data_IF_444630992368
#
_entry.id   IF_444630992368
#
_cell.length_a   1.000
_cell.length_b   1.000
_cell.length_c   1.000
_cell.angle_alpha   90.00
_cell.angle_beta   90.00
_cell.angle_gamma   90.00
#
_symmetry.space_group_name_H-M   'P 1'
#
loop_
_entity.id
_entity.type
_entity.pdbx_description
1 polymer ?
#
# COMPACT_ATOMS: atom_id res chain seq x y z
N UNK A 1 17.08 -7.64 16.49
CA UNK A 1 18.17 -6.01 16.95
C UNK A 1 18.17 -5.16 15.54
N UNK A 2 17.09 -4.40 15.23
CA UNK A 2 17.25 -3.66 14.22
C UNK A 2 18.62 -2.81 13.71
N UNK A 3 18.66 -3.17 12.77
CA UNK A 3 20.27 -2.54 12.18
C UNK A 3 20.60 -1.19 12.42
N UNK A 4 21.77 -0.41 12.68
CA UNK A 4 21.72 1.14 12.46
C UNK A 4 21.20 1.47 11.07
N UNK A 5 21.42 1.30 10.35
CA UNK A 5 20.83 1.65 9.00
C UNK A 5 19.52 1.32 8.84
N UNK A 6 18.97 0.62 9.48
CA UNK A 6 16.98 0.46 9.66
C UNK A 6 16.42 1.92 10.20
N UNK A 7 17.58 2.26 11.71
CA UNK A 7 17.02 3.07 12.24
C UNK A 7 17.16 4.62 12.00
N UNK A 8 18.04 4.42 11.08
CA UNK A 8 18.54 5.96 10.28
C UNK A 8 17.36 6.31 9.29
N UNK A 9 16.89 5.38 8.43
CA UNK A 9 16.21 5.68 7.32
C UNK A 9 14.43 5.26 8.19
N UNK A 10 14.10 4.81 9.34
CA UNK A 10 12.97 5.03 9.80
C UNK A 10 13.32 6.95 10.68
N UNK A 11 14.61 6.70 11.21
CA UNK A 11 14.96 8.35 11.58
C UNK A 11 14.50 9.36 10.71
N UNK A 12 14.96 9.00 9.84
CA UNK A 12 14.71 10.25 8.22
C UNK A 12 13.31 9.80 7.87
N UNK A 13 12.91 9.07 7.63
CA UNK A 13 11.16 9.34 7.48
C UNK A 13 10.44 10.09 8.68
N UNK A 14 11.20 9.71 9.88
CA UNK A 14 10.03 10.73 11.25
C UNK A 14 10.74 12.29 10.55
N UNK A 15 11.68 12.35 10.60
CA UNK A 15 12.14 13.88 10.27
C UNK A 15 11.65 14.73 9.22
N UNK A 16 11.10 14.14 8.07
CA UNK A 16 10.43 14.26 7.06
C UNK A 16 8.31 14.70 7.82
N UNK A 17 8.36 13.67 8.53
CA UNK A 17 6.73 13.84 8.87
C UNK A 17 7.30 15.35 9.92
N UNK A 18 8.31 15.23 10.95
CA UNK A 18 8.20 16.66 11.67
C UNK A 18 8.53 17.65 10.89
N UNK A 19 9.31 17.86 9.56
CA UNK A 19 9.37 18.92 9.21
C UNK A 19 7.90 19.25 7.96
N UNK A 20 7.14 18.29 7.49
CA UNK A 20 5.97 18.89 7.23
C UNK A 20 4.57 19.17 7.69
N UNK A 21 5.34 18.93 9.45
CA UNK A 21 4.46 19.23 10.36
C UNK A 21 4.87 20.63 11.04
N UNK A 22 5.96 20.88 11.05
CA UNK A 22 5.94 22.85 11.48
C UNK A 22 6.11 23.62 10.15
N UNK A 23 5.63 23.48 9.42
CA UNK A 23 4.91 23.97 8.55
C UNK A 23 3.41 24.75 8.73
N UNK A 24 2.43 24.42 9.90
CA UNK A 24 1.20 24.54 9.90
C UNK A 24 0.89 26.01 11.08
N UNK A 25 0.65 26.99 10.13
CA UNK A 25 -0.11 28.18 10.50
C UNK A 25 -1.04 28.43 8.92
N UNK A 26 -2.23 28.17 9.16
CA UNK A 26 -3.19 28.88 8.45
C UNK A 26 -3.90 28.72 7.08
N UNK A 27 -4.41 27.86 6.66
CA UNK A 27 -5.15 27.49 5.37
C UNK A 27 -6.65 26.94 5.24
N UNK A 28 -7.38 27.14 5.00
CA UNK A 28 -8.90 26.42 4.97
C UNK A 28 -8.56 24.99 3.93
N UNK A 29 -9.17 24.18 4.52
CA UNK A 29 -9.12 22.77 3.43
C UNK A 29 -9.53 23.18 2.29
N UNK A 30 -9.05 22.72 1.14
CA UNK A 30 -9.54 22.36 -0.39
C UNK A 30 -10.71 21.90 0.03
N UNK A 31 -12.07 22.52 -1.01
CA UNK A 31 -13.33 21.83 -0.99
C UNK A 31 -13.26 21.15 -2.03
N UNK A 32 -13.87 20.23 -1.60
CA UNK A 32 -14.81 18.44 -1.77
C UNK A 32 -15.46 19.30 -2.86
N UNK A 33 -15.32 18.94 -4.37
CA UNK A 33 -16.85 18.88 -4.95
C UNK A 33 -17.28 17.17 -5.51
N UNK A 34 -18.19 17.16 -4.76
CA UNK A 34 -18.89 16.28 -4.01
C UNK A 34 -20.00 16.27 -2.72
N UNK A 35 -21.07 16.24 -3.00
CA UNK A 35 -22.28 16.33 -2.29
C UNK A 35 -22.60 15.36 -1.76
N UNK A 36 -21.63 14.75 -1.28
CA UNK A 36 -21.85 13.43 -0.18
C UNK A 36 -21.82 14.25 0.87
N UNK A 37 -22.73 13.49 1.95
CA UNK A 37 -22.82 13.36 3.41
C UNK A 37 -21.14 13.42 4.07
N UNK A 38 -20.62 14.38 4.61
CA UNK A 38 -19.47 14.56 5.63
C UNK A 38 -18.83 13.41 5.72
N UNK A 39 -19.34 12.63 6.34
CA UNK A 39 -18.76 10.81 6.86
C UNK A 39 -18.72 10.42 5.44
N UNK A 40 -19.45 10.06 4.30
CA UNK A 40 -19.02 9.46 3.23
C UNK A 40 -18.03 10.36 2.34
N UNK A 41 -17.59 11.42 2.16
CA UNK A 41 -16.27 12.17 2.12
C UNK A 41 -15.25 11.83 3.05
N UNK A 42 -15.23 11.59 4.09
CA UNK A 42 -14.02 10.90 5.25
C UNK A 42 -13.68 9.56 4.56
N UNK A 43 -14.84 8.72 4.65
CA UNK A 43 -14.38 7.03 4.60
C UNK A 43 -14.11 7.08 3.05
N UNK A 44 -14.41 7.92 2.18
CA UNK A 44 -13.47 8.11 0.75
C UNK A 44 -12.26 8.18 0.72
N UNK A 45 -11.99 9.33 1.46
CA UNK A 45 -10.65 9.96 1.77
C UNK A 45 -9.65 8.97 2.48
N UNK A 46 -10.13 8.09 3.20
CA UNK A 46 -9.46 7.56 4.33
C UNK A 46 -8.84 6.16 3.25
N UNK A 47 -9.98 5.53 2.42
CA UNK A 47 -9.98 4.74 1.29
C UNK A 47 -9.36 4.92 0.11
N UNK A 48 -9.04 6.29 -0.08
CA UNK A 48 -8.44 6.31 -1.32
C UNK A 48 -6.89 6.40 -1.34
N UNK A 49 -6.30 5.28 -1.87
CA UNK A 49 -4.59 5.38 -1.48
C UNK A 49 -4.26 6.58 -2.40
N UNK A 50 -4.60 7.68 -3.21
CA UNK A 50 -3.52 8.47 -3.59
C UNK A 50 -4.57 10.16 -3.17
N UNK A 51 -5.02 10.19 -1.84
CA UNK A 51 -5.98 11.18 -1.30
C UNK A 51 -4.25 11.71 -1.08
N UNK A 52 -4.66 13.27 -0.99
CA UNK A 52 -3.71 14.05 -0.48
C UNK A 52 -3.17 14.25 0.73
N UNK A 53 -3.45 13.31 1.58
CA UNK A 53 -2.64 13.22 2.88
C UNK A 53 -1.44 12.34 2.92
N UNK A 54 -0.67 13.06 3.86
CA UNK A 54 0.46 11.89 4.48
C UNK A 54 -0.61 10.73 4.89
N UNK A 55 0.19 9.51 4.66
CA UNK A 55 -0.49 8.60 5.31
C UNK A 55 0.62 7.42 5.53
N UNK A 56 0.34 6.73 6.64
CA UNK A 56 1.18 5.74 7.05
C UNK A 56 0.39 4.32 7.34
N UNK A 57 0.42 3.47 6.55
CA UNK A 57 -0.51 2.23 6.88
C UNK A 57 0.54 0.80 7.52
N UNK A 58 -0.05 0.15 7.96
CA UNK A 58 0.47 -0.93 9.12
C UNK A 58 -0.25 -1.98 8.78
N UNK A 59 -0.16 -2.85 7.60
CA UNK A 59 -0.71 -4.10 6.84
C UNK A 59 -0.60 -5.66 7.36
N UNK A 60 -1.16 -6.16 7.38
CA UNK A 60 -0.27 -7.66 7.36
C UNK A 60 -1.77 -8.53 6.32
N UNK A 61 -0.68 -9.41 5.61
CA UNK A 61 -1.43 -10.69 5.14
C UNK A 61 -0.82 -12.13 6.24
N UNK A 62 -2.50 -12.30 6.58
CA UNK A 62 -2.10 -13.91 7.49
C UNK A 62 -2.32 -14.59 6.69
N UNK A 63 -1.59 -15.73 6.19
CA UNK A 63 -1.86 -16.96 5.55
C UNK A 63 -1.66 -18.41 7.03
N UNK A 64 -2.80 -18.90 7.15
CA UNK A 64 -3.05 -19.94 8.04
C UNK A 64 -2.70 -21.01 7.49
N UNK A 65 -2.35 -21.11 6.02
CA UNK A 65 -2.45 -22.72 5.61
C UNK A 65 -1.71 -22.11 4.08
N UNK A 66 -0.33 -21.97 4.28
CA UNK A 66 0.49 -22.14 3.10
C UNK A 66 0.77 -23.24 2.03
N UNK A 67 0.11 -23.43 0.93
CA UNK A 67 0.22 -25.15 0.25
C UNK A 67 1.59 -25.18 0.01
N UNK A 68 1.58 -26.58 0.25
CA UNK A 68 2.88 -27.09 0.17
C UNK A 68 3.81 -27.20 1.70
N UNK A 69 3.31 -26.65 2.33
CA UNK A 69 3.84 -26.54 4.16
C UNK A 69 2.63 -26.68 4.89
N UNK A 70 2.37 -28.29 5.17
CA UNK A 70 1.06 -28.25 6.14
C UNK A 70 1.74 -27.83 7.63
N UNK A 71 1.03 -27.38 8.20
CA UNK A 71 1.33 -26.85 9.99
C UNK A 71 2.38 -25.77 9.77
N UNK A 72 2.21 -24.69 9.20
CA UNK A 72 3.15 -23.54 8.96
C UNK A 72 1.82 -22.28 8.49
N UNK A 73 2.55 -20.93 8.86
CA UNK A 73 2.24 -20.02 9.29
C UNK A 73 2.37 -19.28 8.37
N UNK A 74 2.31 -18.54 7.05
CA UNK A 74 2.64 -17.24 6.44
C UNK A 74 2.15 -15.89 6.92
N UNK A 75 2.69 -15.03 7.25
CA UNK A 75 3.03 -13.60 7.84
C UNK A 75 3.86 -12.75 6.92
N UNK A 76 2.91 -11.81 6.47
CA UNK A 76 3.38 -10.55 5.34
C UNK A 76 2.85 -9.35 6.13
N UNK A 77 3.41 -8.30 7.17
CA UNK A 77 3.40 -6.99 7.78
C UNK A 77 3.75 -5.66 6.11
N UNK A 78 3.27 -5.10 6.13
CA UNK A 78 3.90 -4.21 5.06
C UNK A 78 3.94 -2.56 6.06
N UNK A 79 4.85 -1.83 6.25
CA UNK A 79 4.82 -0.75 6.37
C UNK A 79 4.91 0.21 4.99
N UNK A 80 3.35 0.76 4.77
CA UNK A 80 3.74 1.91 3.92
C UNK A 80 3.67 3.35 4.47
N UNK A 81 4.27 4.24 3.86
CA UNK A 81 4.41 5.51 4.11
C UNK A 81 4.31 6.24 2.59
N UNK A 82 3.07 6.98 2.64
CA UNK A 82 2.81 8.26 0.99
C UNK A 82 2.45 9.22 1.71
N UNK A 83 3.40 10.06 0.78
CA UNK A 83 3.84 11.42 0.73
C UNK A 83 3.40 11.89 -0.17
N UNK A 84 2.06 12.97 -0.10
CA UNK A 84 2.00 14.08 -1.67
C UNK A 84 2.80 14.99 -1.19
N UNK A 85 3.05 15.43 -2.87
CA UNK A 85 4.18 16.51 -3.07
C UNK A 85 3.89 17.51 -4.19
N UNK A 86 3.31 18.38 -4.13
CA UNK A 86 3.21 19.35 -4.68
C UNK A 86 4.17 20.55 -5.56
N UNK A 87 5.05 19.71 -6.22
CA UNK A 87 5.85 20.44 -7.28
C UNK A 87 6.33 20.56 -8.51
N UNK A 88 6.74 22.14 -8.81
CA UNK A 88 6.93 21.98 -10.22
C UNK A 88 5.30 22.22 -10.89
N UNK A 89 4.36 22.60 -10.30
CA UNK A 89 3.31 22.11 -10.98
C UNK A 89 2.40 21.17 -11.54
N UNK A 90 3.47 19.83 -10.42
CA UNK A 90 2.67 18.56 -11.28
C UNK A 90 2.25 18.18 -9.44
N UNK A 91 1.17 17.44 -9.33
CA UNK A 91 1.08 16.72 -8.15
C UNK A 91 1.31 15.46 -8.10
N UNK A 92 2.29 15.05 -7.16
CA UNK A 92 2.82 13.75 -7.33
C UNK A 92 2.58 13.06 -6.11
N UNK A 93 2.02 11.69 -6.25
CA UNK A 93 2.19 10.63 -4.80
C UNK A 93 3.59 9.82 -4.72
N UNK A 94 4.16 10.12 -3.73
CA UNK A 94 5.33 9.27 -3.61
C UNK A 94 5.11 8.14 -2.48
N UNK A 95 5.11 6.95 -2.78
CA UNK A 95 5.07 5.70 -1.61
C UNK A 95 6.32 5.01 -1.72
N UNK A 96 6.27 4.29 -0.60
CA UNK A 96 7.76 3.77 0.15
C UNK A 96 6.57 2.43 0.77
N UNK A 97 7.47 1.00 0.22
CA UNK A 97 6.57 -0.12 0.92
C UNK A 97 7.63 -0.66 1.78
N UNK A 98 7.83 -1.18 2.74
CA UNK A 98 8.93 -2.29 3.18
C UNK A 98 8.16 -2.82 3.84
N UNK A 99 8.11 -4.56 3.08
CA UNK A 99 7.43 -5.68 3.80
C UNK A 99 8.77 -6.21 5.04
N UNK A 100 7.66 -6.88 6.12
CA UNK A 100 8.45 -7.31 7.08
C UNK A 100 7.60 -8.98 7.26
N UNK A 101 8.04 -9.73 6.91
CA UNK A 101 7.72 -10.94 6.58
C UNK A 101 8.26 -12.00 8.45
N UNK A 102 7.21 -12.98 8.61
CA UNK A 102 8.00 -13.87 9.20
C UNK A 102 7.69 -15.66 8.56
N UNK A 103 8.77 -15.96 8.29
CA UNK A 103 8.62 -17.33 7.11
C UNK A 103 8.82 -18.36 8.68
N UNK A 104 8.29 -19.61 8.91
CA UNK A 104 8.93 -20.88 9.29
C UNK A 104 9.24 -20.89 8.61
N UNK A 105 11.11 -21.34 9.06
CA UNK A 105 11.89 -22.24 8.90
C UNK A 105 11.77 -23.55 8.84
N UNK A 106 12.56 -24.29 8.23
CA UNK A 106 12.57 -26.05 8.84
C UNK A 106 13.25 -26.87 9.49
N UNK A 107 14.11 -25.97 9.94
CA UNK A 107 15.18 -26.53 11.10
C UNK A 107 14.78 -25.18 12.63
N UNK A 108 13.84 -24.92 12.61
CA UNK A 108 13.80 -23.80 13.74
C UNK A 108 12.45 -22.91 13.82
N UNK A 109 12.05 -22.09 14.88
CA UNK A 109 10.86 -21.10 15.45
C UNK A 109 11.18 -20.13 14.30
N UNK A 110 9.79 -19.16 13.73
CA UNK A 110 9.72 -18.52 13.00
C UNK A 110 11.15 -17.38 12.97
N UNK A 111 11.37 -16.82 12.09
CA UNK A 111 12.27 -16.00 11.33
C UNK A 111 11.71 -14.78 11.11
N UNK A 112 12.10 -13.77 11.75
CA UNK A 112 11.27 -12.36 11.29
C UNK A 112 12.27 -11.68 10.35
N UNK A 113 12.12 -11.32 9.25
CA UNK A 113 13.35 -10.12 8.57
C UNK A 113 12.15 -9.11 7.63
N UNK A 114 13.42 -8.23 7.02
CA UNK A 114 13.02 -7.33 6.38
C UNK A 114 13.01 -7.23 4.83
N UNK A 115 12.17 -7.09 4.33
CA UNK A 115 12.01 -7.56 2.66
C UNK A 115 12.67 -6.95 1.91
N UNK A 116 12.54 -6.37 0.73
CA UNK A 116 13.24 -5.54 -0.45
C UNK A 116 12.18 -3.95 -0.69
N UNK A 117 12.57 -3.26 0.09
CA UNK A 117 12.13 -2.03 -0.23
C UNK A 117 11.62 -1.53 -1.97
N UNK A 118 10.80 -0.95 -1.31
CA UNK A 118 9.74 -0.46 -3.10
C UNK A 118 9.53 0.51 -2.59
N UNK A 119 10.00 1.54 -4.07
CA UNK A 119 9.35 2.72 -4.04
C UNK A 119 8.92 3.01 -5.17
N UNK A 120 7.75 4.13 -5.52
CA UNK A 120 7.31 4.33 -6.58
C UNK A 120 6.65 6.05 -6.28
N UNK A 121 6.51 6.75 -7.54
CA UNK A 121 6.29 8.10 -8.00
C UNK A 121 5.08 7.66 -8.85
N UNK A 122 4.40 8.24 -8.38
CA UNK A 122 2.55 8.77 -9.23
C UNK A 122 2.42 10.52 -9.80
N UNK A 123 2.77 10.57 -10.55
CA UNK A 123 2.10 11.71 -11.05
C UNK A 123 0.80 11.41 -11.56
N UNK A 124 -0.28 12.42 -10.27
CA UNK A 124 -1.51 12.76 -10.53
C UNK A 124 -2.21 13.57 -11.82
N UNK A 125 -3.34 12.93 -12.00
CA UNK A 125 -4.29 13.60 -12.89
C UNK A 125 -5.45 14.26 -12.48
N UNK A 126 -6.55 15.24 -12.60
CA UNK A 126 -7.59 15.07 -11.82
C UNK A 126 -8.91 15.28 -13.48
N UNK A 127 -9.13 14.07 -13.56
CA UNK A 127 -10.06 14.28 -14.98
C UNK A 127 -11.96 13.47 -14.06
N UNK A 128 -12.72 14.86 -14.25
CA UNK A 128 -14.30 14.37 -14.53
C UNK A 128 -14.83 13.63 -13.15
N UNK A 129 -13.89 14.19 -11.92
CA UNK A 129 -13.65 13.49 -10.48
C UNK A 129 -13.40 12.44 -10.71
N UNK A 130 -12.28 11.98 -11.51
CA UNK A 130 -11.66 10.79 -11.32
C UNK A 130 -10.30 11.06 -10.99
N UNK A 131 -9.14 10.85 -10.64
CA UNK A 131 -8.03 10.59 -10.16
C UNK A 131 -6.94 9.63 -11.13
N UNK A 132 -5.98 9.83 -12.14
CA UNK A 132 -5.61 8.80 -12.89
C UNK A 132 -4.31 9.49 -12.32
N UNK A 133 -3.37 8.27 -12.24
CA UNK A 133 -1.85 8.29 -11.77
C UNK A 133 -0.83 7.46 -12.61
N UNK A 134 0.09 7.53 -13.23
CA UNK A 134 1.26 7.18 -13.41
C UNK A 134 2.68 7.28 -13.19
N UNK A 135 3.18 6.31 -12.91
CA UNK A 135 4.77 6.58 -13.04
C UNK A 135 5.70 5.40 -12.81
N UNK A 136 7.04 5.94 -12.17
CA UNK A 136 7.96 4.99 -12.57
C UNK A 136 8.17 4.13 -10.86
N UNK A 137 8.24 3.10 -11.11
CA UNK A 137 8.82 2.06 -9.74
C UNK A 137 10.12 1.17 -9.63
N UNK A 138 10.67 1.32 -8.27
CA UNK A 138 11.84 0.57 -7.92
C UNK A 138 12.03 -0.12 -7.14
N UNK A 139 12.59 -1.31 -6.93
CA UNK A 139 12.62 -2.10 -5.47
C UNK A 139 14.32 -2.15 -5.43
N UNK A 140 14.69 -2.16 -4.16
CA UNK A 140 16.25 -2.06 -3.98
C UNK A 140 16.47 -3.31 -3.22
N UNK A 141 17.17 -4.00 -3.50
CA UNK A 141 17.30 -5.67 -2.32
C UNK A 141 18.19 -5.20 -1.35
N UNK A 142 17.01 -4.72 -0.12
CA UNK A 142 17.49 -4.58 1.11
C UNK A 142 17.28 -5.65 1.74
N UNK A 143 16.76 -7.09 1.74
CA UNK A 143 16.31 -7.67 2.27
C UNK A 143 17.68 -8.45 2.72
N UNK A 144 17.31 -8.96 3.49
CA UNK A 144 18.26 -9.99 4.47
C UNK A 144 18.64 -11.38 4.35
N UNK A 145 18.64 -11.75 2.87
CA UNK A 145 18.50 -13.39 2.72
C UNK A 145 17.59 -13.36 1.64
N UNK A 146 17.61 -14.56 0.83
CA UNK A 146 16.81 -14.47 -0.28
C UNK A 146 15.27 -15.63 0.46
N UNK A 147 15.28 -15.50 1.68
CA UNK A 147 13.62 -16.13 1.91
C UNK A 147 12.64 -14.49 2.51
N UNK A 148 13.72 -13.57 2.47
CA UNK A 148 12.83 -12.26 2.36
C UNK A 148 12.56 -11.62 1.29
N UNK A 149 13.87 -11.76 0.24
CA UNK A 149 13.88 -10.89 -0.66
C UNK A 149 14.62 -11.23 -2.08
N UNK A 150 14.46 -10.60 -3.17
CA UNK A 150 15.03 -11.47 -4.38
C UNK A 150 16.76 -11.56 -4.28
N UNK A 151 17.12 -10.54 -3.32
CA UNK A 151 19.06 -9.79 -3.69
C UNK A 151 18.83 -9.25 -5.24
N UNK A 152 17.98 -8.58 -5.75
CA UNK A 152 18.23 -7.77 -7.18
C UNK A 152 17.49 -6.40 -6.97
N UNK A 153 17.72 -5.61 -7.97
CA UNK A 153 17.49 -4.44 -7.98
C UNK A 153 16.40 -4.61 -9.17
N UNK A 154 15.28 -3.86 -8.67
CA UNK A 154 14.00 -4.35 -9.79
C UNK A 154 13.49 -3.36 -9.93
N UNK A 155 12.52 -2.85 -11.21
CA UNK A 155 12.47 -1.37 -12.05
C UNK A 155 11.61 -1.56 -12.41
N UNK A 156 10.34 -0.63 -12.58
CA UNK A 156 9.14 -0.69 -13.70
C UNK A 156 8.20 0.34 -13.82
N UNK A 157 7.04 -0.17 -13.64
CA UNK A 157 5.81 1.31 -13.33
C UNK A 157 4.97 0.88 -12.56
N UNK A 158 4.12 1.70 -12.20
CA UNK A 158 2.85 1.69 -11.31
C UNK A 158 1.85 2.59 -11.76
N UNK A 159 0.79 2.67 -12.17
CA UNK A 159 -0.32 3.01 -12.67
C UNK A 159 -1.59 2.96 -11.91
N UNK A 160 -2.62 3.72 -11.26
CA UNK A 160 -3.66 4.01 -10.50
C UNK A 160 -5.10 4.83 -11.72
N UNK A 161 -6.23 4.14 -11.29
CA UNK A 161 -7.13 4.83 -11.78
C UNK A 161 -8.33 4.97 -10.69
N UNK A 162 -8.80 5.87 -9.46
CA UNK A 162 -9.66 6.08 -8.40
C UNK A 162 -10.52 6.64 -8.72
N UNK A 163 -11.85 6.51 -8.48
CA UNK A 163 -13.05 7.09 -9.00
C UNK A 163 -14.21 7.03 -7.43
N UNK A 164 -14.31 8.14 -6.52
CA UNK A 164 -15.10 8.72 -5.67
C UNK A 164 -16.79 8.43 -6.10
N UNK A 165 -17.32 7.63 -5.43
CA UNK A 165 -19.01 8.15 -5.50
C UNK A 165 -19.83 8.54 -4.46
N UNK A 166 -21.13 8.57 -4.63
CA UNK A 166 -21.81 9.58 -3.00
C UNK A 166 -22.00 7.87 -2.23
N UNK A 167 -21.82 6.51 -2.45
CA UNK A 167 -21.42 5.18 -2.20
C UNK A 167 -20.50 4.91 -2.09
N UNK A 168 -19.89 5.30 -2.37
CA UNK A 168 -18.19 4.55 -1.95
C UNK A 168 -17.03 4.86 -3.04
N UNK A 169 -16.06 4.04 -3.03
CA UNK A 169 -15.19 3.92 -3.74
C UNK A 169 -15.02 3.24 -5.44
N UNK A 170 -14.50 3.02 -6.39
CA UNK A 170 -13.84 2.00 -7.61
C UNK A 170 -12.28 2.41 -7.91
N UNK A 171 -11.79 1.66 -7.76
CA UNK A 171 -10.45 1.96 -8.38
C UNK A 171 -9.81 0.68 -9.10
N UNK A 172 -8.51 0.97 -9.65
CA UNK A 172 -7.26 -0.33 -9.95
C UNK A 172 -5.91 0.54 -9.83
N UNK A 173 -5.01 -0.34 -8.57
CA UNK A 173 -3.57 -0.51 -9.03
C UNK A 173 -2.77 -0.94 -9.41
N UNK A 174 -2.36 -1.07 -10.87
CA UNK A 174 -1.47 -1.96 -11.29
C UNK A 174 0.26 -1.58 -11.12
N UNK A 175 1.08 -2.45 -11.20
CA UNK A 175 2.11 -2.05 -10.82
C UNK A 175 2.99 -3.32 -11.67
N UNK A 176 3.88 -3.20 -12.29
CA UNK A 176 4.53 -4.21 -13.51
C UNK A 176 6.30 -4.09 -12.75
N UNK A 177 6.37 -4.80 -12.22
CA UNK A 177 8.25 -4.73 -12.12
C UNK A 177 9.27 -5.51 -12.77
N UNK A 178 10.05 -5.56 -13.16
CA UNK A 178 11.12 -6.45 -13.52
C UNK A 178 13.10 -6.64 -13.09
N UNK A 179 13.65 -7.14 -12.98
CA UNK A 179 14.72 -7.15 -12.50
C UNK A 179 15.29 -7.04 -13.61
N UNK A 180 16.29 -6.10 -13.12
CA UNK A 180 17.43 -5.33 -14.18
C UNK A 180 18.97 -5.64 -13.63
N UNK A 181 19.25 -6.00 -12.68
CA UNK A 181 20.44 -6.08 -11.54
C UNK A 181 20.62 -6.74 -10.68
N UNK A 182 21.86 -7.04 -10.55
CA UNK A 182 21.70 -7.58 -9.22
C UNK A 182 22.36 -9.23 -8.92
N UNK A 183 22.25 -10.33 -7.99
CA UNK A 183 23.02 -11.27 -7.60
C UNK A 183 22.47 -12.51 -8.53
N UNK A 184 23.54 -13.27 -9.49
CA UNK A 184 22.65 -14.17 -10.43
C UNK A 184 22.25 -15.50 -9.37
N UNK A 185 22.64 -15.67 -8.48
CA UNK A 185 22.08 -16.46 -7.45
C UNK A 185 20.40 -16.50 -7.04
N UNK A 186 20.05 -14.85 -7.44
CA UNK A 186 18.48 -15.31 -6.35
C UNK A 186 17.56 -15.09 -8.02
N UNK A 187 16.41 -15.28 -6.82
CA UNK A 187 14.77 -15.66 -7.92
C UNK A 187 15.39 -14.31 -9.17
N UNK A 188 14.78 -14.23 -10.41
CA UNK A 188 14.77 -13.55 -11.43
C UNK A 188 12.99 -12.71 -11.03
N UNK A 189 12.74 -11.69 -10.21
CA UNK A 189 11.35 -10.63 -10.02
C UNK A 189 10.95 -10.44 -12.01
N UNK A 190 9.63 -11.24 -11.71
CA UNK A 190 8.95 -10.49 -13.18
C UNK A 190 7.59 -10.79 -13.00
N UNK A 191 7.21 -9.40 -12.15
CA UNK A 191 5.93 -9.28 -11.28
C UNK A 191 4.87 -8.46 -11.45
N UNK A 192 3.84 -9.05 -12.19
CA UNK A 192 3.03 -7.52 -12.14
C UNK A 192 1.51 -8.10 -11.50
N UNK A 193 0.92 -7.05 -10.77
CA UNK A 193 -0.02 -7.07 -9.53
C UNK A 193 -1.16 -6.36 -10.23
N UNK A 194 -2.17 -6.93 -10.12
CA UNK A 194 -3.44 -6.12 -10.16
C UNK A 194 -3.76 -5.85 -9.07
N UNK A 195 -4.24 -4.66 -8.60
CA UNK A 195 -4.87 -4.60 -7.15
C UNK A 195 -6.92 -3.72 -7.44
N UNK A 196 -7.85 -4.25 -7.34
CA UNK A 196 -9.33 -3.95 -7.64
C UNK A 196 -9.26 -2.82 -6.33
N UNK A 197 -9.66 -1.85 -6.38
CA UNK A 197 -10.23 -1.43 -5.30
C UNK A 197 -12.05 -0.54 -4.86
N UNK A 198 -12.57 -1.42 -4.47
CA UNK A 198 -13.93 -1.60 -4.35
C UNK A 198 -14.34 -1.49 -3.05
N UNK A 199 -14.89 -0.11 -2.59
CA UNK A 199 -15.67 0.42 -1.05
C UNK A 199 -17.00 1.24 -0.92
N UNK A 200 -17.65 0.21 -0.16
CA UNK A 200 -18.87 0.55 -0.05
C UNK A 200 -19.88 1.01 1.03
N UNK A 201 -19.96 2.26 1.17
CA UNK A 201 -19.63 3.24 2.52
C UNK A 201 -21.34 3.25 3.11
N UNK A 202 -20.93 2.83 4.57
CA UNK A 202 -22.65 3.18 5.54
C UNK A 202 -22.82 4.33 6.32
N UNK A 203 -23.66 4.33 6.74
CA UNK A 203 -23.39 5.14 7.94
C UNK A 203 -22.16 4.94 9.15
N UNK A 204 -22.07 6.08 9.97
CA UNK A 204 -21.04 6.41 10.61
C UNK A 204 -19.31 5.88 10.73
N UNK A 205 -19.27 5.83 8.90
CA UNK A 205 -17.74 5.83 8.71
C UNK A 205 -17.64 3.80 8.33
N UNK A 206 -18.59 3.22 8.85
CA UNK A 206 -18.40 1.99 8.13
C UNK A 206 -18.45 1.52 6.67
N UNK A 207 -17.54 0.63 6.59
CA UNK A 207 -17.68 0.53 4.83
C UNK A 207 -17.62 -1.02 4.80
N UNK A 208 -17.93 -2.00 3.41
CA UNK A 208 -17.74 -3.12 2.90
C UNK A 208 -16.25 -2.76 1.92
N UNK A 209 -15.24 -3.60 2.01
CA UNK A 209 -14.21 -4.01 0.85
C UNK A 209 -14.21 -4.78 0.30
N UNK A 210 -13.68 -4.74 -0.82
CA UNK A 210 -12.66 -5.89 -1.69
C UNK A 210 -11.44 -5.20 -2.32
N UNK A 211 -10.20 -5.90 -1.78
CA UNK A 211 -8.96 -5.42 -2.88
C UNK A 211 -8.24 -6.27 -2.56
N UNK A 212 -8.13 -7.46 -2.88
CA UNK A 212 -7.58 -8.42 -2.83
C UNK A 212 -6.50 -8.10 -4.30
N UNK A 213 -5.70 -8.41 -4.12
CA UNK A 213 -4.39 -8.20 -5.41
C UNK A 213 -3.85 -9.40 -5.92
N UNK A 214 -4.61 -9.33 -7.36
CA UNK A 214 -4.15 -10.44 -8.09
C UNK A 214 -2.45 -10.30 -8.47
N UNK A 215 -1.94 -11.22 -8.72
CA UNK A 215 -0.49 -11.77 -8.59
C UNK A 215 -0.14 -12.13 -10.41
N UNK A 216 0.71 -11.79 -11.22
CA UNK A 216 1.27 -12.75 -12.34
C UNK A 216 2.56 -12.66 -12.57
N UNK A 217 3.12 -13.50 -11.90
CA UNK A 217 4.70 -14.29 -12.22
C UNK A 217 5.06 -14.35 -13.61
N UNK A 218 5.51 -14.01 -14.63
CA UNK A 218 5.77 -14.82 -16.05
C UNK A 218 6.89 -15.64 -16.18
N UNK A 219 7.86 -15.60 -15.07
CA UNK A 219 9.18 -15.94 -14.84
C UNK A 219 8.85 -17.93 -14.50
N UNK A 220 7.78 -17.69 -13.16
CA UNK A 220 8.05 -18.66 -11.82
C UNK A 220 6.53 -19.44 -12.79
N UNK A 221 5.91 -18.76 -13.53
CA UNK A 221 4.43 -19.28 -13.77
C UNK A 221 3.38 -19.19 -12.35
N UNK A 222 3.95 -18.54 -11.90
CA UNK A 222 2.71 -18.31 -10.34
C UNK A 222 1.67 -17.25 -10.75
N UNK A 223 0.46 -17.52 -10.40
CA UNK A 223 -0.78 -16.68 -10.21
C UNK A 223 -1.51 -16.92 -9.11
N UNK A 224 -2.00 -15.61 -8.65
CA UNK A 224 -3.03 -15.82 -8.19
C UNK A 224 -4.72 -14.40 -8.37
N UNK A 225 -5.43 -15.01 -8.12
CA UNK A 225 -6.19 -14.16 -8.21
C UNK A 225 -7.40 -14.35 -6.80
N UNK A 226 -6.97 -13.60 -6.20
CA UNK A 226 -7.79 -13.47 -4.72
C UNK A 226 -9.02 -13.04 -4.77
N UNK A 227 -10.15 -13.28 -4.27
CA UNK A 227 -11.58 -12.49 -4.33
C UNK A 227 -11.65 -12.29 -2.45
N UNK A 228 -11.43 -10.62 -2.12
CA UNK A 228 -11.79 -10.40 -0.57
C UNK A 228 -13.26 -9.88 -0.45
N UNK A 229 -13.95 -10.48 0.70
CA UNK A 229 -15.20 -9.76 1.24
C UNK A 229 -14.78 -9.25 2.90
N UNK A 230 -14.56 -7.88 3.20
CA UNK A 230 -13.95 -7.17 4.26
C UNK A 230 -15.02 -6.20 4.78
N UNK A 231 -14.86 -5.37 5.89
CA UNK A 231 -15.37 -4.88 6.55
C UNK A 231 -14.11 -4.10 7.09
N UNK A 232 -14.39 -2.29 7.06
CA UNK A 232 -13.56 -1.63 7.90
C UNK A 232 -14.48 -0.22 8.39
N UNK A 233 -13.99 0.65 9.14
CA UNK A 233 -14.45 1.52 9.87
C UNK A 233 -13.30 2.66 9.74
N UNK A 234 -14.11 3.80 9.53
CA UNK A 234 -13.22 5.25 9.39
C UNK A 234 -13.19 6.01 10.87
N UNK A 235 -12.53 6.53 11.65
CA UNK A 235 -12.93 7.76 12.72
C UNK A 235 -11.84 9.06 12.21
N UNK A 236 -12.86 9.95 11.94
CA UNK A 236 -12.21 11.26 11.64
C UNK A 236 -11.72 11.87 13.23
N UNK A 237 -10.74 12.72 13.35
CA UNK A 237 -10.18 13.44 14.42
C UNK A 237 -10.86 14.68 14.24
N UNK A 238 -10.79 15.36 15.53
CA UNK A 238 -11.01 17.18 15.44
C UNK A 238 -10.21 17.39 14.60
N UNK A 239 -8.78 17.53 14.37
CA UNK A 239 -7.47 18.31 13.96
C UNK A 239 -7.84 18.11 12.43
N UNK A 240 -9.09 16.65 11.94
CA UNK A 240 -8.67 16.40 10.77
C UNK A 240 -8.20 14.95 9.92
N UNK A 241 -7.62 15.02 11.21
CA UNK A 241 -6.55 13.37 10.81
C UNK A 241 -7.84 12.20 10.66
N UNK A 242 -7.73 11.26 9.74
CA UNK A 242 -8.54 10.04 9.41
C UNK A 242 -7.67 9.09 10.12
N UNK A 243 -8.98 8.28 10.73
CA UNK A 243 -7.92 6.43 11.22
C UNK A 243 -8.76 5.80 10.99
N UNK A 244 -8.49 4.45 10.29
CA UNK A 244 -8.76 3.46 9.12
C UNK A 244 -8.39 2.26 10.28
N UNK A 245 -9.39 1.41 10.75
CA UNK A 245 -9.22 0.27 10.55
C UNK A 245 -10.04 -0.76 9.69
N UNK A 246 -9.09 -2.19 9.15
CA UNK A 246 -10.15 -3.12 8.36
C UNK A 246 -9.70 -4.70 8.60
N UNK A 247 -10.66 -5.31 8.26
CA UNK A 247 -10.54 -7.04 8.23
C UNK A 247 -10.97 -7.38 6.58
N UNK A 248 -10.09 -8.05 6.12
CA UNK A 248 -10.82 -8.80 4.81
C UNK A 248 -10.48 -9.99 4.42
N UNK A 249 -11.06 -11.22 4.79
CA UNK A 249 -10.93 -12.41 4.57
C UNK A 249 -10.82 -12.78 2.93
N UNK A 250 -9.69 -13.40 2.38
CA UNK A 250 -9.84 -13.30 1.02
C UNK A 250 -9.32 -14.73 1.22
N UNK A 251 -10.04 -15.31 -0.76
CA UNK A 251 -9.72 -16.46 -0.82
C UNK A 251 -9.31 -16.56 -2.57
N UNK A 252 -8.37 -17.20 -3.15
CA UNK A 252 -7.93 -17.26 -4.03
C UNK A 252 -9.17 -18.23 -5.20
N UNK A 253 -9.90 -17.39 -6.20
CA UNK A 253 -10.85 -18.64 -6.88
C UNK A 253 -9.47 -19.06 -8.07
N UNK A 254 -8.45 -18.55 -8.25
CA UNK A 254 -7.27 -19.38 -9.46
C UNK A 254 -6.16 -18.89 -8.95
N UNK A 255 -5.64 -20.09 -8.74
CA UNK A 255 -3.87 -20.16 -8.72
C UNK A 255 -3.44 -21.11 -9.14
N UNK A 256 -2.00 -20.62 -9.29
CA UNK A 256 -0.75 -21.87 -10.27
C UNK A 256 0.30 -21.47 -9.52
N UNK A 257 1.14 -22.37 -9.63
CA UNK A 257 2.35 -22.40 -8.92
C UNK A 257 2.68 -22.96 -7.29
N UNK A 258 4.09 -22.84 -7.28
CA UNK A 258 3.82 -23.60 -5.50
C UNK A 258 3.97 -21.97 -4.37
N UNK A 259 3.49 -21.81 -3.39
CA UNK A 259 3.22 -20.97 -2.31
C UNK A 259 1.89 -19.33 -2.73
N UNK A 260 0.96 -20.74 -3.56
CA UNK A 260 -0.01 -19.44 -3.70
C UNK A 260 -0.51 -19.58 -2.60
N UNK A 261 -1.46 -18.92 -1.74
CA UNK A 261 -2.51 -19.11 -0.50
C UNK A 261 -3.96 -19.37 -1.07
N UNK A 262 -4.66 -20.24 -0.34
CA UNK A 262 -5.75 -20.32 -0.94
C UNK A 262 -6.72 -19.75 0.03
N UNK A 263 -6.59 -18.86 1.49
CA UNK A 263 -7.19 -18.60 1.96
C UNK A 263 -5.94 -17.79 2.49
N UNK A 264 -6.21 -16.40 2.98
CA UNK A 264 -5.51 -15.15 3.43
C UNK A 264 -6.21 -14.19 4.50
N UNK A 265 -6.09 -13.78 5.19
CA UNK A 265 -6.57 -12.41 5.95
C UNK A 265 -5.72 -11.11 6.16
N UNK A 266 -6.22 -10.43 5.15
CA UNK A 266 -5.74 -9.35 4.92
C UNK A 266 -6.36 -8.08 6.14
N UNK A 267 -5.29 -7.74 6.92
CA UNK A 267 -6.43 -6.29 7.94
C UNK A 267 -5.30 -5.64 7.75
N UNK A 268 -5.46 -4.70 8.42
CA UNK A 268 -4.38 -3.29 8.59
C UNK A 268 -5.15 -1.98 9.05
N UNK A 269 -4.55 -1.17 9.56
CA UNK A 269 -4.69 0.15 10.12
C UNK A 269 -3.84 1.29 9.26
N UNK A 270 -4.56 1.89 8.76
CA UNK A 270 -4.35 3.24 8.01
C UNK A 270 -4.75 4.73 9.40
N UNK A 271 -3.48 5.55 9.02
CA UNK A 271 -3.55 6.87 9.57
C UNK A 271 -2.92 7.73 8.46
N UNK A 272 -4.31 8.91 8.57
CA UNK A 272 -3.73 9.71 7.28
C UNK A 272 -3.82 11.23 8.25
N UNK A 273 -3.18 12.42 7.94
CA UNK A 273 -2.54 13.44 8.35
C UNK A 273 -2.59 14.36 7.49
N UNK A 274 -4.01 15.91 7.29
CA UNK A 274 -4.00 16.35 6.56
C UNK A 274 -2.19 17.04 6.76
N UNK A 275 -1.84 17.66 4.97
CA UNK A 275 -0.66 18.13 4.75
C UNK A 275 -1.25 19.53 4.52
N UNK A 276 -0.57 20.78 5.55
CA UNK A 276 -0.78 22.12 4.77
C UNK A 276 -0.08 22.33 3.32
N UNK A 277 -0.66 23.08 2.51
CA UNK A 277 -0.17 23.74 1.53
C UNK A 277 0.56 24.72 1.74
N UNK A 278 1.59 24.41 1.16
CA UNK A 278 2.64 25.80 1.14
C UNK A 278 1.64 27.07 0.00
N UNK A 279 1.34 28.13 0.80
CA UNK A 279 1.03 29.40 -0.10
C UNK A 279 2.29 29.54 -0.59
N UNK A 280 1.96 29.92 -2.21
CA UNK A 280 2.88 30.43 -3.56
C UNK A 280 2.39 32.12 -3.05
N UNK A 281 3.36 32.82 -2.35
CA UNK A 281 3.22 34.31 -1.90
C UNK A 281 3.48 34.98 -3.59
N UNK A 282 2.53 35.29 -4.38
CA UNK A 282 2.74 36.11 -5.39
C UNK A 282 3.06 37.72 -5.31
#
# INVERSE_FOLDING_TARGET
MLSKHTIILVVGLVSLVESARSQETGGRPAQNVGSGSGATNDTNGANNPVNPMLTIDLQNYFVPSPEGYSGRIGDQGLLRVSVPIDEFGLHQFVRVILPIDRTATEQGGPNTGVGDLTVYDLVLFQAHGTTIGAGPLIAAPTARGFAYGSGKWQAGAAGIVIKPFDWGLLGVLVNDEHTFSGNNSGPVGQETTVQPIIHYNFHHGFYLRSTGVWTFNSYYHVQDIPLGFGVGKVWKRSNGDLVNLYIEPQYSVYRSGVLSPKWQIFAGATFKFPVGRRRTEH
#
